data_IF_229190519964
#
_entry.id   IF_229190519964
#
_cell.length_a   1.000
_cell.length_b   1.000
_cell.length_c   1.000
_cell.angle_alpha   90.00
_cell.angle_beta   90.00
_cell.angle_gamma   90.00
#
_symmetry.space_group_name_H-M   'P 1'
#
loop_
_entity.id
_entity.type
_entity.pdbx_description
1 polymer ?
#
# COMPACT_ATOMS: atom_id res chain seq x y z
N UNK A 1 -1.98 18.40 -8.35
CA UNK A 1 -0.75 18.05 -8.89
C UNK A 1 0.34 18.90 -8.03
N UNK A 2 1.30 17.73 -7.78
CA UNK A 2 2.20 18.76 -6.46
C UNK A 2 3.73 19.25 -7.64
N UNK A 3 3.32 19.06 -8.79
CA UNK A 3 4.91 19.72 -9.36
C UNK A 3 5.39 21.29 -8.93
N UNK A 4 4.85 22.17 -8.39
CA UNK A 4 5.19 23.22 -7.68
C UNK A 4 6.42 22.92 -6.71
N UNK A 5 6.57 21.92 -6.27
CA UNK A 5 6.92 21.76 -5.50
C UNK A 5 8.89 20.11 -5.77
N UNK A 6 8.26 20.81 -6.80
CA UNK A 6 9.46 20.16 -7.95
C UNK A 6 11.01 20.92 -7.78
N UNK A 7 10.70 22.60 -7.72
CA UNK A 7 11.84 22.92 -7.84
C UNK A 7 12.94 22.88 -6.49
N UNK A 8 12.01 22.55 -5.29
CA UNK A 8 12.98 21.91 -4.19
C UNK A 8 13.85 20.69 -4.11
N UNK A 9 13.27 20.02 -4.89
CA UNK A 9 13.93 18.69 -4.94
C UNK A 9 14.76 18.75 -6.22
N UNK A 10 15.41 19.75 -6.67
CA UNK A 10 16.10 20.03 -8.20
C UNK A 10 17.51 19.24 -7.82
N UNK A 11 18.28 18.36 -8.56
CA UNK A 11 19.35 18.13 -8.61
C UNK A 11 19.46 16.80 -7.87
N UNK A 12 18.42 15.97 -7.56
CA UNK A 12 17.97 14.89 -7.09
C UNK A 12 16.81 14.26 -8.07
N UNK A 13 16.52 12.58 -7.51
CA UNK A 13 15.52 12.05 -8.42
C UNK A 13 14.44 11.69 -7.51
N UNK A 14 14.30 12.70 -6.22
CA UNK A 14 12.75 12.75 -5.61
C UNK A 14 11.94 13.83 -6.23
N UNK A 15 10.79 12.87 -5.99
CA UNK A 15 9.85 13.51 -6.24
C UNK A 15 8.53 12.97 -5.29
N UNK A 16 7.29 14.07 -5.10
CA UNK A 16 6.41 13.49 -4.45
C UNK A 16 5.56 12.52 -4.74
N UNK A 17 5.12 11.45 -4.21
CA UNK A 17 4.37 10.51 -4.44
C UNK A 17 2.66 10.36 -4.12
N UNK A 18 1.78 10.45 -4.72
CA UNK A 18 0.16 10.23 -4.60
C UNK A 18 -0.17 9.11 -4.12
N UNK A 19 -1.16 9.19 -2.73
CA UNK A 19 -1.39 7.87 -2.50
C UNK A 19 -2.65 7.75 -3.16
N UNK A 20 -3.13 6.50 -3.90
CA UNK A 20 -4.45 6.70 -4.57
C UNK A 20 -5.44 6.29 -3.37
N UNK A 21 -5.53 5.71 -2.75
CA UNK A 21 -6.14 5.63 -1.31
C UNK A 21 -5.85 5.36 0.01
N UNK A 22 -6.07 6.17 1.21
CA UNK A 22 -6.27 5.55 2.72
C UNK A 22 -7.04 5.24 3.25
N UNK A 23 -7.21 4.51 4.30
CA UNK A 23 -8.12 3.98 5.28
C UNK A 23 -7.56 4.02 6.70
N UNK A 24 -8.07 4.68 7.56
CA UNK A 24 -7.37 4.62 8.65
C UNK A 24 -8.95 4.48 9.47
N UNK A 25 -8.78 3.33 10.61
CA UNK A 25 -9.27 2.87 11.71
C UNK A 25 -8.85 2.42 12.86
N UNK A 26 -8.62 3.25 13.85
CA UNK A 26 -8.32 3.07 15.08
C UNK A 26 -6.87 2.94 15.38
N UNK A 27 -5.97 3.81 15.12
CA UNK A 27 -4.63 3.82 14.60
C UNK A 27 -4.37 2.81 13.65
N UNK A 28 -4.69 2.35 13.04
CA UNK A 28 -4.54 0.90 11.86
C UNK A 28 -4.54 1.56 10.85
N UNK A 29 -3.86 1.56 9.52
CA UNK A 29 -3.48 2.50 8.58
C UNK A 29 -4.18 1.02 7.25
N UNK A 30 -5.04 1.26 6.27
CA UNK A 30 -4.96 0.49 4.65
C UNK A 30 -4.78 1.80 3.88
N UNK A 31 -3.51 1.21 2.90
CA UNK A 31 -3.00 2.24 1.88
C UNK A 31 -3.21 1.39 0.81
N UNK A 32 -3.80 1.38 -0.34
CA UNK A 32 -4.11 1.23 -1.33
C UNK A 32 -3.26 2.28 -2.82
N UNK A 33 -2.59 1.42 -3.51
CA UNK A 33 -1.55 1.98 -4.63
C UNK A 33 -1.97 1.41 -5.67
N UNK A 34 -1.84 1.72 -6.41
CA UNK A 34 -2.71 1.79 -8.19
C UNK A 34 -2.06 1.46 -9.06
N UNK A 35 -1.57 0.22 -9.94
CA UNK A 35 -1.21 0.33 -11.05
C UNK A 35 -1.68 -0.25 -12.09
N UNK A 36 -1.39 -0.04 -13.58
CA UNK A 36 -1.66 -0.89 -14.54
C UNK A 36 -1.32 -2.65 -14.14
N UNK A 37 -1.93 -3.02 -15.43
CA UNK A 37 -1.99 -4.88 -15.43
C UNK A 37 -0.56 -4.73 -15.39
N UNK A 38 -0.04 -4.50 -16.30
CA UNK A 38 1.51 -5.00 -16.82
C UNK A 38 2.54 -4.18 -16.06
N UNK A 39 2.47 -3.42 -15.37
CA UNK A 39 3.32 -2.41 -14.73
C UNK A 39 3.43 -2.36 -13.73
N UNK A 40 5.32 -2.83 -13.48
CA UNK A 40 5.31 -2.89 -11.42
C UNK A 40 5.57 -1.62 -11.01
N UNK A 41 5.39 -1.27 -9.77
CA UNK A 41 6.19 -0.67 -8.69
C UNK A 41 6.85 0.31 -9.51
N UNK A 42 7.40 1.84 -9.41
CA UNK A 42 8.20 1.88 -9.48
C UNK A 42 9.59 1.98 -8.43
N UNK A 43 10.57 1.72 -8.01
CA UNK A 43 11.67 1.60 -7.57
C UNK A 43 11.52 2.66 -6.27
N UNK A 44 11.68 3.91 -6.45
CA UNK A 44 11.08 4.66 -5.89
C UNK A 44 9.40 5.01 -5.09
N UNK A 45 8.90 4.28 -5.47
CA UNK A 45 7.57 4.87 -4.66
C UNK A 45 7.20 3.03 -4.01
N UNK A 46 8.25 2.03 -4.17
CA UNK A 46 8.71 0.74 -3.28
C UNK A 46 9.26 1.09 -1.88
N UNK A 47 10.85 1.98 -2.14
CA UNK A 47 11.34 2.43 -1.32
C UNK A 47 10.48 3.18 -0.27
N UNK A 48 9.51 4.35 -1.14
CA UNK A 48 8.48 5.11 -0.04
C UNK A 48 7.57 4.13 1.09
N UNK A 49 6.83 3.67 0.17
CA UNK A 49 5.82 2.46 0.75
C UNK A 49 6.73 1.68 1.70
N UNK A 50 7.79 1.03 1.54
CA UNK A 50 7.86 0.57 2.84
C UNK A 50 9.03 0.70 3.86
N UNK A 51 8.91 2.33 3.67
CA UNK A 51 9.67 3.65 5.13
C UNK A 51 8.03 3.66 5.76
N UNK A 52 6.83 4.03 4.99
CA UNK A 52 5.93 4.20 5.79
C UNK A 52 5.68 2.48 6.61
N UNK A 53 5.80 1.48 5.88
CA UNK A 53 5.57 -0.12 7.00
C UNK A 53 6.39 0.03 7.97
N UNK A 54 7.91 0.31 7.98
CA UNK A 54 8.74 0.34 8.60
C UNK A 54 8.45 1.26 9.82
N UNK A 55 7.85 2.76 9.69
CA UNK A 55 7.27 3.57 10.26
C UNK A 55 5.87 3.32 10.95
N UNK A 56 5.48 2.67 10.70
CA UNK A 56 3.96 2.13 11.31
C UNK A 56 3.88 1.19 11.95
N UNK A 57 5.10 -0.07 11.92
CA UNK A 57 5.28 -1.23 12.88
C UNK A 57 4.22 -2.10 13.39
N UNK A 58 3.90 -2.19 12.03
CA UNK A 58 2.65 -3.27 11.87
C UNK A 58 1.07 -2.46 12.25
N UNK A 59 1.17 -1.39 12.38
CA UNK A 59 -0.08 -0.76 12.24
C UNK A 59 -0.44 -0.35 10.93
N UNK A 60 0.13 -0.56 9.57
CA UNK A 60 0.08 -0.21 8.74
C UNK A 60 -0.19 -1.47 7.46
N UNK A 61 -0.84 -1.69 6.28
CA UNK A 61 -0.75 -2.41 5.61
C UNK A 61 -0.91 -2.29 4.24
N UNK A 62 -0.66 -2.39 3.68
CA UNK A 62 -0.63 -1.52 1.71
C UNK A 62 -1.03 -2.92 0.88
N UNK A 63 -1.70 -2.36 0.19
CA UNK A 63 -2.65 -3.33 -1.04
C UNK A 63 -1.60 -2.64 -2.43
N UNK A 64 -1.23 -3.29 -2.86
CA UNK A 64 -0.93 -2.84 -4.13
C UNK A 64 -2.02 -3.41 -4.97
N UNK A 65 -3.45 -2.60 -5.76
CA UNK A 65 -4.12 -3.48 -6.83
C UNK A 65 -3.44 -2.90 -8.16
N UNK A 66 -3.53 -4.36 -9.25
CA UNK A 66 -3.28 -4.30 -10.48
C UNK A 66 -4.64 -3.89 -11.27
N UNK A 67 -5.41 -2.85 -11.40
CA UNK A 67 -5.95 -2.46 -12.40
C UNK A 67 -6.99 -1.37 -11.13
N UNK A 68 -7.73 -0.50 -11.35
CA UNK A 68 -8.32 0.88 -10.87
C UNK A 68 -9.32 0.79 -10.34
N UNK A 69 -10.54 0.15 -11.22
CA UNK A 69 -12.31 -0.34 -10.73
C UNK A 69 -12.25 -2.00 -10.76
N UNK A 70 -13.67 -2.06 -10.40
CA UNK A 70 -13.75 -3.67 -10.25
C UNK A 70 -13.95 -4.59 -11.29
N UNK A 71 -13.85 -3.74 -11.99
CA UNK A 71 -14.52 -4.73 -13.90
C UNK A 71 -12.99 -4.54 -14.11
N UNK A 72 -11.55 -4.00 -13.49
CA UNK A 72 -10.26 -3.71 -14.85
C UNK A 72 -9.16 -4.16 -13.47
N UNK A 73 -9.48 -4.57 -11.84
CA UNK A 73 -8.87 -5.51 -11.29
C UNK A 73 -7.93 -6.40 -11.51
N UNK A 74 -6.50 -7.07 -12.00
CA UNK A 74 -6.47 -8.19 -12.27
C UNK A 74 -5.76 -9.12 -11.64
N UNK A 75 -4.86 -8.04 -10.63
CA UNK A 75 -4.27 -8.69 -9.66
C UNK A 75 -4.28 -8.15 -8.45
N UNK A 76 -3.35 -8.74 -7.33
CA UNK A 76 -3.06 -7.34 -6.41
C UNK A 76 -1.49 -8.23 -5.08
N UNK A 77 -0.90 -7.14 -4.75
CA UNK A 77 0.27 -7.69 -3.69
C UNK A 77 -0.36 -7.27 -2.44
N UNK A 78 0.20 -7.86 -1.51
CA UNK A 78 -0.49 -7.82 0.32
C UNK A 78 1.04 -7.07 0.60
N UNK A 79 1.57 -5.90 1.44
CA UNK A 79 2.22 -5.85 2.26
C UNK A 79 2.03 -5.66 3.47
N UNK A 80 2.98 -6.00 4.48
CA UNK A 80 2.89 -5.67 6.04
C UNK A 80 4.42 -5.75 6.88
N UNK A 81 4.62 -5.07 8.07
CA UNK A 81 5.61 -5.21 8.67
C UNK A 81 5.31 -6.08 10.07
N UNK A 82 6.25 -7.33 9.39
CA UNK A 82 6.52 -8.30 10.53
C UNK A 82 7.15 -7.68 11.82
N UNK A 83 6.64 -8.22 12.91
CA UNK A 83 7.09 -7.66 13.99
C UNK A 83 8.63 -8.65 14.79
N UNK A 84 9.64 -8.65 15.00
CA UNK A 84 10.67 -9.00 15.50
C UNK A 84 11.68 -8.10 16.09
N UNK A 85 12.74 -8.71 16.39
CA UNK A 85 14.46 -8.18 16.75
C UNK A 85 14.55 -7.41 15.67
N UNK A 86 14.50 -7.69 14.73
CA UNK A 86 14.53 -6.90 13.56
C UNK A 86 13.99 -6.05 12.69
N UNK A 87 12.88 -6.67 12.91
CA UNK A 87 11.44 -6.14 11.99
C UNK A 87 12.24 -6.46 10.60
N UNK A 88 10.26 -6.92 9.92
CA UNK A 88 11.07 -6.66 8.50
C UNK A 88 9.71 -6.69 7.68
N UNK A 89 10.05 -6.46 6.21
CA UNK A 89 8.74 -6.43 5.57
C UNK A 89 8.22 -7.39 4.93
N UNK A 90 7.38 -8.12 4.79
CA UNK A 90 6.56 -9.30 4.04
C UNK A 90 6.05 -8.67 2.57
N UNK A 91 5.83 -8.86 1.76
CA UNK A 91 5.70 -8.70 0.57
C UNK A 91 4.60 -10.17 -0.29
N UNK A 92 3.57 -10.34 -0.18
CA UNK A 92 2.81 -11.35 -1.28
C UNK A 92 3.69 -11.44 -2.34
N UNK A 93 3.75 -12.55 -3.30
CA UNK A 93 3.73 -12.97 -3.93
C UNK A 93 2.51 -11.96 -5.58
N UNK A 94 2.63 -11.49 -6.60
CA UNK A 94 1.55 -10.87 -6.70
C UNK A 94 0.35 -12.23 -7.53
N UNK A 95 -1.01 -11.99 -6.82
CA UNK A 95 -2.08 -13.12 -6.98
C UNK A 95 -2.88 -12.31 -7.97
N UNK A 96 -3.42 -13.21 -8.90
CA UNK A 96 -4.58 -12.55 -10.10
C UNK A 96 -5.78 -12.96 -9.36
N UNK A 97 -6.22 -12.03 -9.26
CA UNK A 97 -7.38 -12.16 -8.18
C UNK A 97 -8.63 -10.67 -9.28
N UNK A 98 -10.09 -11.17 -9.22
CA UNK A 98 -10.39 -10.29 -9.22
C UNK A 98 -11.05 -8.66 -7.97
N UNK A 99 -12.15 -8.19 -8.39
CA UNK A 99 -12.53 -7.32 -7.15
C UNK A 99 -13.50 -8.14 -5.98
N UNK A 100 -13.61 -9.07 -5.89
CA UNK A 100 -14.50 -9.66 -4.73
C UNK A 100 -13.29 -10.02 -4.11
N UNK A 101 -12.12 -10.83 -4.61
CA UNK A 101 -11.08 -11.09 -3.91
C UNK A 101 -10.56 -9.74 -2.94
N UNK A 102 -10.61 -8.65 -3.54
CA UNK A 102 -10.04 -7.57 -3.11
C UNK A 102 -10.62 -7.29 -1.98
N UNK A 103 -12.49 -7.24 -2.23
CA UNK A 103 -13.06 -6.56 -0.94
C UNK A 103 -13.46 -7.88 0.10
N UNK A 104 -12.72 -9.17 0.03
CA UNK A 104 -12.53 -9.93 1.03
C UNK A 104 -11.07 -9.62 2.00
N UNK A 105 -10.39 -9.37 1.37
CA UNK A 105 -8.73 -8.73 1.69
C UNK A 105 -9.30 -7.73 2.86
N UNK A 106 -9.77 -6.64 1.75
CA UNK A 106 -10.26 -5.40 2.75
C UNK A 106 -11.18 -5.81 4.17
N UNK A 107 -12.44 -6.22 3.84
CA UNK A 107 -13.02 -7.15 4.99
C UNK A 107 -12.28 -7.47 5.79
N UNK A 108 -11.39 -8.29 5.76
CA UNK A 108 -10.28 -8.94 6.38
C UNK A 108 -9.52 -8.29 7.58
N UNK A 109 -8.77 -7.04 6.61
CA UNK A 109 -7.92 -5.73 7.61
C UNK A 109 -9.01 -5.06 8.39
N UNK A 110 -10.60 -4.92 7.91
CA UNK A 110 -11.20 -3.91 8.80
C UNK A 110 -11.97 -4.93 9.72
N UNK A 111 -11.63 -6.14 9.53
CA UNK A 111 -12.18 -7.23 10.91
C UNK A 111 -10.86 -7.23 12.09
N UNK A 112 -9.56 -7.19 11.14
CA UNK A 112 -8.62 -6.83 12.53
C UNK A 112 -8.11 -5.42 12.83
N UNK A 113 -8.61 -4.64 12.11
CA UNK A 113 -8.63 -3.47 13.02
C UNK A 113 -9.70 -2.41 14.01
N UNK A 114 -10.52 -3.90 14.28
CA UNK A 114 -11.51 -3.58 14.78
C UNK A 114 -11.29 -4.17 16.40
N UNK A 115 -10.13 -5.50 16.19
CA UNK A 115 -10.03 -5.92 17.55
C UNK A 115 -9.39 -5.10 18.67
N UNK A 116 -9.74 -5.60 19.59
CA UNK A 116 -9.52 -4.60 21.03
C UNK A 116 -9.70 -3.49 21.09
N UNK A 117 -11.04 -3.17 20.21
CA UNK A 117 -11.33 -1.70 19.97
C UNK A 117 -12.76 -1.99 21.65
N UNK A 118 -11.71 -1.33 22.81
CA UNK A 118 -13.21 -1.52 23.95
C UNK A 118 -14.36 -0.77 23.73
#
# INVERSE_FOLDING_TARGET
DWSFLLPIFQGTKIEPMDIDGLVERYGRILIFETKQPDKDVPSGQVRALETLLRLGRGFVCIMVLYGKSATTITGMEEWHYIKGRKGRISKSARKTCDSLYVKERVNAWFSWANKGVR
#
